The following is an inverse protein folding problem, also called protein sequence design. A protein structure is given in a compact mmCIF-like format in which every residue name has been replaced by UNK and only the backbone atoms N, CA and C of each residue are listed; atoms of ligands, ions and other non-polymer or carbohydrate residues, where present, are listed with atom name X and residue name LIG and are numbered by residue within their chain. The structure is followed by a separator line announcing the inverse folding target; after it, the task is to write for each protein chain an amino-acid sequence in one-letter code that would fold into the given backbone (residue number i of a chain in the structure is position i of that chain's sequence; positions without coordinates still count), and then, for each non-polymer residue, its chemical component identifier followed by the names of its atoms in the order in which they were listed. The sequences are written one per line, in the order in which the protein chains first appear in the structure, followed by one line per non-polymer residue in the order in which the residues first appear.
data_IF_362155119336
#
_entry.id   IF_362155119336
#
_cell.length_a   1.000
_cell.length_b   1.000
_cell.length_c   1.000
_cell.angle_alpha   90.00
_cell.angle_beta   90.00
_cell.angle_gamma   90.00
#
_symmetry.space_group_name_H-M   'P 1'
#
loop_
_entity.id
_entity.type
_entity.pdbx_description
1 polymer ?
#
# COMPACT_ATOMS: atom_id res chain seq x y z
N UNK A 1 -24.53 -0.29 46.77
CA UNK A 1 -24.43 -0.62 45.84
C UNK A 1 -23.50 -0.20 44.65
N UNK A 2 -22.59 -0.65 44.49
CA UNK A 2 -21.69 -0.61 43.59
C UNK A 2 -21.93 -0.91 42.28
N UNK A 3 -22.13 0.63 41.54
CA UNK A 3 -22.09 0.68 39.65
C UNK A 3 -20.70 -0.09 39.08
N UNK A 4 -21.17 -1.15 38.90
CA UNK A 4 -20.15 -1.88 37.79
C UNK A 4 -20.47 -1.06 36.85
N UNK A 5 -20.09 -0.27 35.81
CA UNK A 5 -19.46 0.03 34.65
C UNK A 5 -19.34 -1.28 34.04
N UNK A 6 -20.34 -1.45 32.80
CA UNK A 6 -19.76 -2.14 31.96
C UNK A 6 -18.49 -2.28 31.03
N UNK A 7 -16.86 -2.77 31.83
CA UNK A 7 -15.66 -2.36 30.72
C UNK A 7 -16.38 -3.02 29.18
N UNK A 8 -16.03 -1.46 28.69
CA UNK A 8 -16.27 -2.03 26.96
C UNK A 8 -15.09 -2.62 26.72
N UNK A 9 -15.82 -4.20 26.09
CA UNK A 9 -14.42 -4.65 25.71
C UNK A 9 -14.04 -3.92 24.44
N UNK A 10 -12.20 -3.91 24.34
CA UNK A 10 -11.50 -3.16 22.97
C UNK A 10 -12.27 -3.66 22.03
N UNK A 11 -12.23 -3.01 20.96
CA UNK A 11 -12.59 -3.53 20.13
C UNK A 11 -11.74 -5.04 19.19
N UNK A 12 -12.23 -5.72 18.49
CA UNK A 12 -11.26 -6.79 17.98
C UNK A 12 -10.74 -6.30 17.16
N UNK A 13 -8.91 -6.62 17.51
CA UNK A 13 -7.84 -6.73 16.39
C UNK A 13 -8.45 -7.05 14.79
N UNK A 14 -8.30 -5.61 13.75
CA UNK A 14 -8.55 -6.17 12.52
C UNK A 14 -7.61 -7.60 12.18
N UNK A 15 -8.22 -8.59 11.22
CA UNK A 15 -7.63 -9.66 10.69
C UNK A 15 -6.87 -9.44 9.41
N UNK A 16 -5.47 -9.65 9.98
CA UNK A 16 -4.96 -8.85 8.25
C UNK A 16 -4.07 -10.09 7.86
N UNK A 17 -4.42 -10.87 7.71
CA UNK A 17 -4.22 -12.33 7.24
C UNK A 17 -4.41 -12.36 5.83
N UNK A 18 -3.44 -13.05 5.22
CA UNK A 18 -3.42 -13.22 3.33
C UNK A 18 -3.27 -14.46 2.68
N UNK A 19 -4.01 -14.55 1.60
CA UNK A 19 -3.06 -15.95 0.75
C UNK A 19 -1.44 -15.56 1.04
N UNK A 20 -0.65 -16.78 0.56
CA UNK A 20 0.33 -16.49 0.62
C UNK A 20 1.20 -16.17 -1.07
N UNK A 21 0.09 -16.28 -1.91
CA UNK A 21 0.30 -15.91 -3.19
C UNK A 21 -0.89 -15.49 -3.82
N UNK A 22 -0.99 -14.52 -4.35
CA UNK A 22 -1.91 -13.81 -5.63
C UNK A 22 -1.66 -13.50 -7.21
N UNK A 23 -1.77 -14.17 -7.64
CA UNK A 23 -0.87 -14.17 -9.19
C UNK A 23 -2.05 -13.66 -10.18
N UNK A 24 -3.17 -13.44 -9.89
CA UNK A 24 -4.04 -12.18 -10.38
C UNK A 24 -3.62 -10.90 -10.47
N UNK A 25 -3.02 -10.32 -9.53
CA UNK A 25 -2.41 -9.16 -9.43
C UNK A 25 -1.30 -8.87 -10.65
N UNK A 26 -0.16 -10.08 -11.03
CA UNK A 26 0.48 -10.35 -11.62
C UNK A 26 0.25 -9.73 -12.85
N UNK A 27 -1.07 -9.92 -13.58
CA UNK A 27 -2.03 -9.82 -14.96
C UNK A 27 -1.13 -8.76 -15.78
N UNK A 28 -0.70 -7.74 -15.23
CA UNK A 28 -0.41 -6.50 -15.65
C UNK A 28 1.04 -6.12 -15.88
N UNK A 29 1.87 -7.51 -15.50
CA UNK A 29 3.15 -7.13 -15.66
C UNK A 29 4.07 -6.47 -17.19
N UNK A 30 3.16 -6.24 -17.90
CA UNK A 30 3.24 -5.64 -19.00
C UNK A 30 3.06 -4.12 -19.18
N UNK A 31 2.09 -4.03 -18.96
CA UNK A 31 1.60 -2.27 -18.41
C UNK A 31 2.32 -1.39 -17.86
N UNK A 32 2.41 0.16 -18.16
CA UNK A 32 2.39 1.31 -17.78
C UNK A 32 2.14 1.52 -16.47
N UNK A 33 2.85 1.46 -14.96
CA UNK A 33 2.31 2.31 -14.08
C UNK A 33 2.73 3.45 -13.77
N UNK A 34 3.42 4.28 -14.47
CA UNK A 34 4.33 5.43 -14.13
C UNK A 34 3.07 6.60 -13.80
N UNK A 35 1.87 6.58 -13.89
CA UNK A 35 0.85 7.56 -13.75
C UNK A 35 0.24 6.91 -12.84
N UNK A 36 0.23 5.22 -12.36
CA UNK A 36 -0.69 5.07 -11.44
C UNK A 36 -0.88 5.18 -10.20
N UNK A 37 -1.97 5.09 -9.32
CA UNK A 37 -2.40 5.63 -8.20
C UNK A 37 -2.70 4.58 -7.57
N UNK A 38 -1.94 4.62 -6.23
CA UNK A 38 -2.28 3.79 -5.09
C UNK A 38 -3.33 3.74 -4.30
N UNK A 39 -4.21 2.27 -4.05
CA UNK A 39 -5.72 2.76 -3.48
C UNK A 39 -5.38 2.99 -2.21
N UNK A 40 -6.28 3.73 -1.76
CA UNK A 40 -6.44 3.96 0.26
C UNK A 40 -7.61 3.63 0.56
N UNK A 41 -7.75 2.41 1.44
CA UNK A 41 -9.02 1.54 2.01
C UNK A 41 -8.65 1.97 3.61
N UNK A 42 -9.52 1.50 4.08
CA UNK A 42 -9.65 1.59 5.76
C UNK A 42 -10.94 0.48 6.00
N UNK A 43 -10.17 -0.68 7.36
CA UNK A 43 -10.26 -1.29 7.93
C UNK A 43 -10.96 -0.96 9.38
N UNK A 44 -11.39 0.11 9.44
CA UNK A 44 -11.80 0.72 10.38
C UNK A 44 -13.04 1.50 10.07
N UNK A 45 -13.99 2.19 11.15
CA UNK A 45 -14.90 3.06 10.80
C UNK A 45 -14.17 4.38 10.53
N UNK A 46 -14.14 5.37 9.78
CA UNK A 46 -13.21 6.57 9.82
C UNK A 46 -14.46 7.18 8.55
N UNK A 47 -14.47 8.50 9.22
CA UNK A 47 -15.29 9.42 8.36
C UNK A 47 -14.89 9.54 7.03
N UNK A 48 -15.40 10.07 6.12
CA UNK A 48 -14.83 9.98 4.82
C UNK A 48 -13.87 11.50 4.63
N UNK A 49 -14.13 12.45 5.26
CA UNK A 49 -12.52 13.92 5.66
C UNK A 49 -11.64 13.16 6.48
N UNK A 50 -11.65 12.47 7.53
CA UNK A 50 -10.69 12.31 7.44
C UNK A 50 -9.81 10.93 6.90
N UNK A 51 -10.38 9.93 6.15
CA UNK A 51 -9.54 9.59 5.40
C UNK A 51 -8.81 10.14 3.40
N UNK A 52 -9.78 11.29 3.58
CA UNK A 52 -9.19 12.73 2.47
C UNK A 52 -8.06 13.42 3.62
N UNK A 53 -7.83 13.42 4.50
CA UNK A 53 -6.84 14.05 5.12
C UNK A 53 -5.33 12.81 5.26
N UNK A 54 -5.80 11.60 5.42
CA UNK A 54 -4.60 10.73 5.09
C UNK A 54 -4.29 10.51 3.40
N UNK A 55 -5.23 10.86 2.42
CA UNK A 55 -4.83 10.74 1.44
C UNK A 55 -3.55 12.23 1.26
N UNK A 56 -4.12 13.30 1.50
CA UNK A 56 -3.68 14.03 1.46
C UNK A 56 -2.37 14.70 1.99
N UNK A 57 -2.07 14.50 3.37
CA UNK A 57 -1.14 14.08 4.28
C UNK A 57 0.38 12.88 3.28
N UNK A 58 -0.34 11.98 2.67
CA UNK A 58 0.59 11.06 2.29
C UNK A 58 1.10 11.56 0.91
N UNK A 59 0.38 12.14 0.26
CA UNK A 59 0.87 12.93 -0.98
C UNK A 59 1.06 14.11 -0.96
N UNK A 60 1.58 15.12 0.19
CA UNK A 60 1.47 16.14 0.35
C UNK A 60 3.00 16.77 -0.27
N UNK A 61 3.78 15.94 -0.48
CA UNK A 61 5.50 17.01 -0.71
C UNK A 61 4.97 16.35 -3.25
N UNK A 62 4.17 15.65 -3.22
CA UNK A 62 3.83 15.03 -4.53
C UNK A 62 3.62 16.65 -5.25
N UNK A 63 2.18 16.99 -4.25
CA UNK A 63 1.34 18.35 -5.28
C UNK A 63 2.15 19.40 -4.82
N UNK A 64 3.27 19.46 -4.32
CA UNK A 64 3.99 20.51 -3.70
C UNK A 64 5.65 20.94 -4.99
N UNK A 65 5.34 19.31 -5.77
CA UNK A 65 6.17 19.41 -7.27
C UNK A 65 5.08 19.65 -8.51
N UNK A 66 5.99 21.11 -9.31
CA UNK A 66 5.55 21.65 -10.51
C UNK A 66 4.63 20.54 -11.31
N UNK A 67 5.45 19.41 -11.75
CA UNK A 67 5.10 18.43 -12.69
C UNK A 67 4.41 17.72 -12.81
N UNK A 68 3.96 17.71 -11.56
CA UNK A 68 2.99 16.47 -10.92
C UNK A 68 1.29 16.66 -10.74
N UNK A 69 0.95 18.59 -10.75
CA UNK A 69 -0.37 19.32 -10.47
C UNK A 69 -1.71 18.56 -10.91
N UNK A 70 -1.24 17.58 -11.96
CA UNK A 70 -2.50 17.12 -11.73
C UNK A 70 -2.47 15.21 -12.22
N UNK A 71 -1.59 15.29 -11.26
CA UNK A 71 -1.64 13.47 -10.70
C UNK A 71 -1.58 13.20 -9.19
N UNK A 72 -2.36 12.01 -8.62
CA UNK A 72 -2.32 11.88 -7.74
C UNK A 72 -1.29 10.29 -7.27
N UNK A 73 -0.52 10.61 -6.05
CA UNK A 73 0.28 8.85 -5.89
C UNK A 73 -1.05 8.23 -5.15
N UNK A 74 -2.09 9.30 -4.31
CA UNK A 74 -2.88 8.35 -4.04
C UNK A 74 -4.61 8.73 -3.98
N UNK A 75 -5.52 7.41 -4.02
CA UNK A 75 -6.76 7.90 -4.73
C UNK A 75 -7.50 6.66 -3.56
N UNK A 76 -8.85 7.34 -3.49
CA UNK A 76 -9.63 6.64 -2.11
C UNK A 76 -10.79 6.13 -3.08
N UNK A 77 -10.97 4.35 -3.52
CA UNK A 77 -11.02 3.88 -4.17
C UNK A 77 -13.18 4.11 -3.98
N UNK A 78 -13.80 3.85 -4.61
CA UNK A 78 -15.60 4.32 -4.64
C UNK A 78 -15.89 3.25 -3.37
N UNK A 79 -15.12 2.06 -3.22
CA UNK A 79 -15.17 0.70 -2.57
C UNK A 79 -13.85 1.24 -1.57
N UNK A 80 -14.00 2.05 -0.34
CA UNK A 80 -12.82 1.88 0.23
C UNK A 80 -12.88 1.60 1.91
N UNK A 81 -14.50 1.84 2.75
CA UNK A 81 -14.74 1.48 3.93
C UNK A 81 -14.78 0.09 4.13
N UNK A 82 -14.32 -0.91 4.94
CA UNK A 82 -14.24 -2.26 5.15
C UNK A 82 -13.95 -2.42 7.26
N UNK A 83 -14.93 -1.09 7.43
CA UNK A 83 -15.02 -1.84 9.01
C UNK A 83 -15.66 -3.17 8.82
N UNK A 84 -14.74 -3.52 10.13
CA UNK A 84 -15.29 -4.93 10.55
C UNK A 84 -15.46 -6.03 9.79
N UNK A 85 -14.53 -5.86 8.78
CA UNK A 85 -13.82 -6.98 7.63
C UNK A 85 -12.62 -7.28 7.49
N UNK A 86 -12.13 -8.55 6.48
CA UNK A 86 -10.71 -8.52 7.13
C UNK A 86 -10.34 -7.99 5.48
N UNK A 87 -8.85 -8.21 5.92
CA UNK A 87 -8.04 -7.92 4.62
C UNK A 87 -8.17 -8.17 3.36
N UNK A 88 -8.42 -9.73 3.65
CA UNK A 88 -8.53 -10.47 2.41
C UNK A 88 -9.94 -9.80 1.60
N UNK A 89 -10.94 -9.05 2.62
CA UNK A 89 -11.94 -8.54 1.70
C UNK A 89 -11.39 -7.21 1.18
N UNK A 90 -10.56 -6.46 1.48
CA UNK A 90 -9.92 -5.66 0.58
C UNK A 90 -9.40 -6.00 -0.65
N UNK A 91 -8.40 -7.31 -0.43
CA UNK A 91 -7.85 -7.91 -1.41
C UNK A 91 -8.14 -8.51 -2.98
N UNK A 92 -9.60 -8.95 -2.00
CA UNK A 92 -10.84 -9.37 -3.52
C UNK A 92 -11.24 -7.88 -4.18
N UNK A 93 -11.39 -6.60 -3.43
CA UNK A 93 -11.86 -5.53 -4.24
C UNK A 93 -10.93 -5.19 -4.90
N UNK A 94 -9.69 -5.18 -4.53
CA UNK A 94 -8.11 -4.85 -5.33
C UNK A 94 -8.06 -5.65 -6.68
N UNK A 95 -8.30 -6.80 -6.18
CA UNK A 95 -8.70 -7.57 -7.67
C UNK A 95 -8.78 -7.35 -8.85
N UNK A 96 -10.51 -7.47 -8.26
CA UNK A 96 -11.59 -7.03 -8.87
C UNK A 96 -11.85 -5.52 -9.10
N UNK A 97 -11.06 -4.43 -9.04
CA UNK A 97 -11.12 -3.21 -9.45
C UNK A 97 -10.87 -2.86 -10.92
N UNK A 98 -11.71 -2.09 -11.84
CA UNK A 98 -10.87 -1.81 -12.92
C UNK A 98 -9.81 -1.18 -12.96
N UNK A 99 -8.83 -1.56 -13.44
CA UNK A 99 -7.51 -0.39 -13.24
C UNK A 99 -7.08 0.43 -13.97
N UNK A 100 -8.42 1.00 -14.92
CA UNK A 100 -8.56 1.92 -15.66
C UNK A 100 -7.05 1.86 -17.04
N UNK A 101 -7.41 1.24 -17.44
CA UNK A 101 -6.29 0.71 -18.54
C UNK A 101 -6.82 1.42 -19.81
N UNK A 102 -6.05 2.33 -20.13
CA UNK A 102 -6.08 3.18 -21.53
C UNK A 102 -4.60 2.09 -22.36
N UNK A 103 -5.36 2.20 -23.69
CA UNK A 103 -4.44 1.14 -24.50
C UNK A 103 -3.32 2.37 -25.05
N UNK A 104 -2.33 1.84 -25.71
CA UNK A 104 -1.31 2.84 -25.60
C UNK A 104 -1.33 2.01 -27.59
N UNK A 105 -0.74 3.30 -28.20
CA UNK A 105 -0.15 2.73 -29.45
C UNK A 105 1.31 2.51 -29.76
N UNK A 106 2.13 2.62 -29.60
CA UNK A 106 3.07 2.17 -29.04
C UNK A 106 3.52 0.89 -28.98
N UNK A 107 5.22 0.16 -29.53
CA UNK A 107 4.78 -0.90 -29.20
C UNK A 107 6.21 -1.37 -28.07
N UNK A 108 5.68 -0.66 -26.69
CA UNK A 108 6.49 -0.86 -25.50
C UNK A 108 5.82 -1.53 -24.62
N UNK A 109 4.06 -1.25 -24.26
CA UNK A 109 3.74 -1.63 -23.20
C UNK A 109 2.19 -1.71 -23.40
N UNK A 110 1.33 -2.46 -23.14
CA UNK A 110 -0.10 -2.71 -23.41
C UNK A 110 -1.22 -1.93 -23.06
N UNK A 111 -0.57 -0.92 -21.91
CA UNK A 111 -1.53 0.49 -21.91
C UNK A 111 -0.98 0.79 -20.35
N UNK A 112 -1.51 1.93 -20.62
CA UNK A 112 -1.33 2.66 -19.05
C UNK A 112 -1.90 2.43 -18.39
N UNK A 113 -2.14 2.26 -16.61
CA UNK A 113 -2.84 1.90 -15.66
C UNK A 113 -3.32 3.44 -15.02
N UNK A 114 -4.43 3.43 -14.57
CA UNK A 114 -4.57 4.34 -13.67
C UNK A 114 -4.70 4.15 -11.86
N UNK A 115 -4.50 2.75 -11.96
CA UNK A 115 -4.15 2.39 -10.56
C UNK A 115 -3.29 1.31 -9.99
N UNK A 116 -2.53 1.72 -9.51
CA UNK A 116 -1.21 0.56 -9.02
C UNK A 116 -1.98 -0.70 -8.91
N UNK A 117 -1.77 -1.92 -9.60
CA UNK A 117 -1.72 -3.12 -9.88
C UNK A 117 -2.07 -4.24 -8.55
N UNK A 118 -0.25 -4.13 -8.05
CA UNK A 118 -0.22 -5.10 -6.92
C UNK A 118 0.23 -4.71 -5.92
N UNK A 119 -0.44 -3.28 -5.79
CA UNK A 119 -0.18 -3.07 -4.08
C UNK A 119 -1.37 -1.60 -3.74
N UNK A 120 -1.31 -1.60 -2.54
CA UNK A 120 -2.46 -0.44 -1.79
C UNK A 120 -2.21 -0.05 -0.45
N UNK A 121 -2.77 0.46 0.26
CA UNK A 121 -2.48 1.25 1.47
C UNK A 121 -3.71 0.90 2.32
N UNK A 122 -4.06 0.73 3.32
CA UNK A 122 -4.98 0.77 4.68
C UNK A 122 -4.54 1.05 5.60
N UNK A 123 -5.57 1.74 5.91
CA UNK A 123 -5.55 2.50 7.26
C UNK A 123 -6.45 1.42 8.09
N UNK A 124 -5.43 0.76 9.52
CA UNK A 124 -6.21 0.00 10.39
C UNK A 124 -6.46 0.26 11.58
N UNK A 125 -6.21 1.55 12.36
CA UNK A 125 -5.92 2.17 13.55
C UNK A 125 -6.35 3.54 13.19
N UNK A 126 -6.88 3.85 14.73
CA UNK A 126 -6.97 6.00 14.57
C UNK A 126 -5.86 6.14 14.74
N UNK A 127 -4.75 6.05 15.32
CA UNK A 127 -3.88 6.58 15.68
C UNK A 127 -2.59 6.19 14.84
N UNK A 128 -2.99 6.20 13.20
CA UNK A 128 -2.48 6.16 12.03
C UNK A 128 -1.35 6.68 12.05
N UNK A 129 -0.78 8.13 12.47
CA UNK A 129 0.32 8.98 12.37
C UNK A 129 1.19 8.26 12.98
N UNK A 130 0.83 7.36 14.41
CA UNK A 130 2.22 7.10 15.88
C UNK A 130 1.90 5.73 15.15
N UNK A 131 1.11 4.80 14.89
CA UNK A 131 0.99 3.75 14.55
C UNK A 131 1.47 3.17 12.93
N UNK A 132 1.70 4.27 12.38
CA UNK A 132 1.77 3.66 10.39
C UNK A 132 0.64 3.17 10.04
N UNK A 133 0.66 3.23 8.81
CA UNK A 133 -0.44 2.76 7.40
C UNK A 133 0.36 1.41 7.31
N UNK A 134 -0.23 0.15 6.75
CA UNK A 134 -0.21 -0.95 6.28
C UNK A 134 -0.02 -0.66 5.26
N UNK A 135 1.14 -1.44 4.26
CA UNK A 135 1.52 -0.75 2.99
C UNK A 135 1.07 -2.79 2.63
N UNK A 136 0.37 -3.12 1.54
CA UNK A 136 0.30 -4.32 0.95
C UNK A 136 0.47 -4.54 -0.52
N UNK A 137 0.96 -5.30 -0.69
CA UNK A 137 1.71 -5.80 -1.90
C UNK A 137 1.91 -6.97 -2.34
N UNK A 138 2.21 -7.75 -3.85
CA UNK A 138 2.15 -8.64 -4.35
C UNK A 138 3.53 -8.88 -5.27
N UNK A 139 4.80 -9.11 -5.10
CA UNK A 139 5.95 -9.35 -6.11
C UNK A 139 5.83 -10.39 -6.57
N UNK A 140 6.63 -10.46 -7.70
CA UNK A 140 6.83 -11.73 -8.76
C UNK A 140 8.12 -12.41 -7.54
N UNK A 141 7.86 -13.35 -7.23
CA UNK A 141 8.55 -14.12 -6.58
C UNK A 141 9.85 -15.05 -7.47
N UNK A 142 10.79 -14.55 -8.04
CA UNK A 142 11.32 -15.18 -8.91
C UNK A 142 12.31 -15.72 -8.04
N UNK A 143 11.64 -16.73 -7.85
CA UNK A 143 12.89 -18.11 -6.71
C UNK A 143 13.26 -18.69 -8.37
N UNK A 144 15.07 -18.41 -8.34
CA UNK A 144 15.60 -19.61 -8.83
C UNK A 144 16.13 -21.07 -8.35
N UNK A 145 14.66 -21.77 -9.48
CA UNK A 145 14.96 -22.93 -8.65
C UNK A 145 15.31 -23.84 -9.72
N UNK A 146 16.93 -23.81 -9.70
CA UNK A 146 17.83 -24.29 -11.05
C UNK A 146 17.53 -23.57 -12.03
N UNK A 147 17.76 -23.58 -13.08
CA UNK A 147 17.85 -23.62 -14.69
C UNK A 147 16.20 -22.84 -15.46
N UNK A 148 15.08 -23.13 -14.19
CA UNK A 148 13.71 -23.20 -14.86
C UNK A 148 13.07 -21.93 -13.87
N UNK A 149 13.27 -20.39 -14.45
CA UNK A 149 12.14 -19.77 -14.00
C UNK A 149 10.82 -20.24 -13.79
N UNK A 150 10.23 -20.25 -12.54
CA UNK A 150 8.77 -20.24 -12.24
C UNK A 150 8.31 -18.83 -12.44
N UNK A 151 7.87 -18.78 -13.66
CA UNK A 151 6.71 -16.99 -13.58
C UNK A 151 6.01 -17.80 -13.10
N UNK A 152 5.48 -16.51 -12.41
CA UNK A 152 4.10 -15.77 -11.44
C UNK A 152 3.72 -16.71 -10.07
N UNK A 153 4.73 -17.16 -9.44
CA UNK A 153 3.84 -16.72 -7.78
C UNK A 153 4.00 -15.18 -7.44
N UNK A 154 3.61 -14.53 -7.55
CA UNK A 154 3.03 -13.00 -7.33
C UNK A 154 2.92 -13.58 -5.27
N UNK A 155 3.93 -13.51 -4.77
CA UNK A 155 3.95 -13.69 -3.48
C UNK A 155 3.44 -12.24 -2.30
N UNK A 156 2.82 -12.67 -1.71
CA UNK A 156 2.10 -11.41 -1.06
C UNK A 156 2.98 -11.12 0.53
N UNK A 157 3.07 -9.95 0.44
CA UNK A 157 3.56 -9.64 1.94
C UNK A 157 3.11 -7.82 2.04
N UNK A 158 3.04 -7.85 3.48
CA UNK A 158 2.79 -6.66 4.00
C UNK A 158 3.74 -6.12 5.12
N UNK A 159 4.03 -4.90 5.27
CA UNK A 159 4.19 -3.99 6.65
C UNK A 159 3.42 -2.81 6.38
N UNK A 160 4.10 -1.75 8.00
CA UNK A 160 3.47 -0.90 8.80
C UNK A 160 4.87 -0.04 7.93
N UNK A 161 4.25 1.52 7.98
CA UNK A 161 5.28 2.34 7.36
C UNK A 161 4.76 3.71 8.05
N UNK A 162 5.36 4.71 8.17
CA UNK A 162 4.99 6.15 8.74
C UNK A 162 4.79 6.99 7.35
N UNK A 163 3.52 7.76 7.69
CA UNK A 163 3.20 8.88 6.69
C UNK A 163 3.96 9.51 6.36
N UNK A 164 5.53 9.87 7.08
CA UNK A 164 5.83 11.06 6.39
C UNK A 164 6.87 10.39 5.68
N UNK A 165 6.84 9.19 5.54
CA UNK A 165 8.09 8.83 4.54
C UNK A 165 6.89 8.45 3.02
N UNK A 166 5.89 8.42 2.93
CA UNK A 166 4.41 8.00 2.16
C UNK A 166 5.38 8.04 0.74
N UNK A 167 5.83 9.65 0.79
CA UNK A 167 6.38 10.53 -0.77
C UNK A 167 7.26 9.80 -0.84
N UNK A 168 7.90 9.76 -0.15
CA UNK A 168 9.48 8.87 -0.94
C UNK A 168 9.40 7.69 -1.41
N UNK A 169 9.33 7.18 -0.39
CA UNK A 169 8.57 5.30 -0.59
C UNK A 169 7.69 5.33 -1.88
N UNK A 170 6.33 5.90 -1.73
CA UNK A 170 5.47 5.89 -2.99
C UNK A 170 5.59 6.21 -4.48
N UNK A 171 6.68 7.13 -4.29
CA UNK A 171 7.33 8.02 -5.46
C UNK A 171 8.69 7.26 -6.53
N UNK A 172 9.19 6.89 -5.50
CA UNK A 172 10.49 5.85 -5.81
C UNK A 172 10.18 4.13 -6.04
N UNK A 173 8.81 3.88 -5.90
CA UNK A 173 8.18 2.63 -6.52
C UNK A 173 7.58 3.10 -8.00
N UNK A 174 7.26 4.51 -8.12
CA UNK A 174 6.18 4.35 -9.20
C UNK A 174 7.49 4.98 -10.60
N UNK A 175 8.92 5.71 -10.57
CA UNK A 175 9.58 6.04 -11.41
C UNK A 175 10.71 4.58 -11.55
N UNK A 176 10.43 3.36 -10.75
CA UNK A 176 10.72 2.25 -10.87
C UNK A 176 12.44 2.07 -10.11
N UNK A 177 12.65 3.45 -9.61
CA UNK A 177 13.92 3.70 -8.64
C UNK A 177 14.19 2.64 -7.85
N UNK A 178 13.23 2.22 -7.14
CA UNK A 178 12.64 0.91 -5.95
C UNK A 178 12.11 -0.39 -6.35
N UNK A 179 12.33 -1.31 -5.93
CA UNK A 179 11.70 -2.64 -5.95
C UNK A 179 11.27 -2.93 -4.71
N UNK A 180 9.68 -3.66 -4.50
CA UNK A 180 8.59 -3.81 -3.46
C UNK A 180 9.36 -4.26 -2.25
N UNK A 181 10.60 -5.45 -2.09
CA UNK A 181 11.19 -6.12 -1.34
C UNK A 181 11.88 -4.94 -0.41
N UNK A 182 12.51 -4.39 -1.48
CA UNK A 182 13.65 -2.55 -0.70
C UNK A 182 12.74 -2.23 -0.17
N UNK A 183 11.73 -1.69 -0.37
CA UNK A 183 10.89 -0.71 -0.19
C UNK A 183 10.20 -1.10 1.39
N UNK A 184 10.49 -2.56 1.42
CA UNK A 184 10.04 -2.76 2.93
C UNK A 184 11.04 -2.56 3.96
N UNK A 185 12.64 -3.27 3.37
CA UNK A 185 13.94 -2.99 3.99
C UNK A 185 14.32 -1.77 4.62
N UNK A 186 13.95 -0.59 4.08
CA UNK A 186 13.76 1.07 4.13
C UNK A 186 12.52 1.27 5.01
N UNK A 187 11.72 1.26 4.77
CA UNK A 187 10.70 1.74 5.14
C UNK A 187 9.78 0.88 6.63
N UNK A 188 10.18 -0.36 6.93
CA UNK A 188 9.17 -1.28 8.02
C UNK A 188 9.30 -0.42 8.98
N UNK A 189 8.49 -0.64 9.90
CA UNK A 189 8.36 -0.02 11.06
C UNK A 189 7.90 -1.15 11.60
N UNK A 190 8.01 -1.62 13.31
CA UNK A 190 7.69 -2.81 13.84
C UNK A 190 6.22 -2.65 14.46
N UNK A 191 5.69 -3.53 14.45
CA UNK A 191 3.79 -3.83 14.74
C UNK A 191 3.78 -2.47 16.29
N UNK A 192 4.79 -2.30 16.66
CA UNK A 192 4.55 -1.46 18.26
C UNK A 192 4.91 0.03 17.79
N UNK A 193 5.07 0.18 16.33
CA UNK A 193 5.12 1.96 16.16
C UNK A 193 6.79 2.22 16.36
N UNK A 194 7.71 1.48 17.21
CA UNK A 194 8.95 2.03 17.83
C UNK A 194 10.48 1.52 17.19
N UNK A 195 10.03 0.09 16.52
CA UNK A 195 11.36 -0.07 15.67
C UNK A 195 11.40 -0.12 14.16
N UNK A 196 11.60 1.55 14.37
CA UNK A 196 12.34 2.09 13.47
C UNK A 196 13.63 2.31 13.61
N UNK A 197 14.58 1.08 13.05
CA UNK A 197 16.14 1.22 13.68
C UNK A 197 16.21 2.98 13.60
N UNK A 198 17.12 3.59 14.89
CA UNK A 198 17.72 4.53 15.24
C UNK A 198 19.51 4.03 14.73
N UNK A 199 19.51 4.13 13.34
CA UNK A 199 20.68 4.09 13.31
C UNK A 199 21.57 5.81 13.40
N UNK A 200 22.50 4.79 14.61
CA UNK A 200 23.52 5.50 15.20
C UNK A 200 24.09 6.32 14.26
N UNK A 201 24.48 6.86 13.86
CA UNK A 201 25.79 7.97 12.79
C UNK A 201 26.63 6.79 11.97
N UNK A 202 27.34 7.26 11.18
CA UNK A 202 28.43 7.15 10.64
C UNK A 202 28.77 8.62 9.98
N UNK A 203 29.56 8.94 10.89
CA UNK A 203 30.90 10.03 10.24
C UNK A 203 31.86 9.09 8.62
N UNK A 204 31.97 10.76 8.27
CA UNK A 204 32.90 10.76 7.06
C UNK A 204 32.21 10.10 5.72
N UNK A 205 32.11 11.22 4.81
CA UNK A 205 33.17 11.91 4.48
C UNK A 205 33.54 13.08 3.78
#
# INVERSE_FOLDING_TARGET
MGNTYPTKEPPPTPDLSLPSHCPELGIYSNTNWDNASFALYTLIDLPHTELQTIATTLEERWMQASDYSDTHLIRIPQTHNFANKTLQDILSVQIAMDKEMTPRSDAGADGDLGWWPNAFIVVVEREWEERGLLFVYADDDEEEVGKKKKKGMFAMDKYFFKPKDAYMMLSSLVFGDEYLERSKELYEIGEDGLTGLEREGVDGY
#
